data_IF_381982841278
#
_entry.id   IF_381982841278
#
_cell.length_a   1.000
_cell.length_b   1.000
_cell.length_c   1.000
_cell.angle_alpha   90.00
_cell.angle_beta   90.00
_cell.angle_gamma   90.00
#
_symmetry.space_group_name_H-M   'P 1'
#
loop_
_entity.id
_entity.type
_entity.pdbx_description
1 polymer ?
#
# COMPACT_ATOMS: atom_id res chain seq x y z
N UNK A 1 -24.24 37.90 -51.76
CA UNK A 1 -25.88 37.22 -51.65
C UNK A 1 -25.64 35.97 -51.19
N UNK A 2 -25.93 34.83 -50.48
CA UNK A 2 -27.11 35.03 -49.40
C UNK A 2 -26.60 34.35 -47.92
N UNK A 3 -25.72 35.22 -47.30
CA UNK A 3 -26.11 34.29 -45.75
C UNK A 3 -26.65 35.32 -44.61
N UNK A 4 -28.11 35.92 -44.93
CA UNK A 4 -28.41 36.30 -43.80
C UNK A 4 -30.05 35.76 -43.80
N UNK A 5 -30.52 35.78 -42.49
CA UNK A 5 -31.69 36.09 -41.65
C UNK A 5 -32.50 34.39 -41.05
N UNK A 6 -31.44 33.46 -40.68
CA UNK A 6 -31.83 31.86 -39.72
C UNK A 6 -32.06 32.33 -38.40
N UNK A 7 -30.92 33.12 -37.91
CA UNK A 7 -30.73 33.31 -36.35
C UNK A 7 -31.16 34.19 -35.36
N UNK A 8 -31.75 35.40 -35.45
CA UNK A 8 -32.68 36.21 -35.18
C UNK A 8 -34.16 35.64 -34.89
N UNK A 9 -35.09 35.67 -35.53
CA UNK A 9 -36.68 34.66 -34.99
C UNK A 9 -36.19 33.63 -33.77
N UNK A 10 -35.21 32.88 -33.67
CA UNK A 10 -35.18 31.55 -33.06
C UNK A 10 -34.61 32.42 -31.78
N UNK A 11 -34.31 33.07 -31.16
CA UNK A 11 -33.46 33.86 -30.28
C UNK A 11 -35.21 34.96 -29.29
N UNK A 12 -35.74 34.99 -30.02
CA UNK A 12 -36.83 36.18 -29.78
C UNK A 12 -37.94 35.13 -29.41
N UNK A 13 -37.93 33.85 -29.67
CA UNK A 13 -39.22 32.94 -29.08
C UNK A 13 -38.49 32.11 -27.80
N UNK A 14 -37.69 32.32 -27.97
CA UNK A 14 -36.82 31.72 -26.67
C UNK A 14 -36.98 32.49 -25.19
N UNK A 15 -37.21 33.95 -25.32
CA UNK A 15 -37.43 35.57 -24.79
C UNK A 15 -38.98 35.56 -24.02
N UNK A 16 -40.12 34.74 -24.65
CA UNK A 16 -41.41 35.02 -24.50
C UNK A 16 -41.45 34.38 -23.43
N UNK A 17 -41.02 33.49 -22.63
CA UNK A 17 -41.36 32.67 -21.70
C UNK A 17 -40.69 33.23 -20.30
N UNK A 18 -39.87 34.25 -20.43
CA UNK A 18 -38.95 34.38 -19.09
C UNK A 18 -40.07 36.14 -18.94
N UNK A 19 -41.18 36.00 -18.36
CA UNK A 19 -41.78 37.26 -17.64
C UNK A 19 -41.80 37.37 -16.32
N UNK A 20 -40.70 37.15 -15.64
CA UNK A 20 -40.07 37.11 -13.92
C UNK A 20 -38.51 37.23 -13.89
N UNK A 21 -37.75 38.01 -14.55
CA UNK A 21 -36.40 38.67 -14.52
C UNK A 21 -36.48 39.66 -13.70
N UNK A 22 -35.75 40.04 -11.83
CA UNK A 22 -35.86 40.78 -11.03
C UNK A 22 -35.08 42.16 -12.08
N UNK A 23 -36.08 43.52 -11.96
CA UNK A 23 -35.93 44.57 -12.15
C UNK A 23 -34.18 45.07 -12.72
N UNK A 24 -32.92 44.53 -11.78
CA UNK A 24 -31.97 45.30 -12.31
C UNK A 24 -31.18 44.53 -13.60
N UNK A 25 -31.38 43.06 -13.23
CA UNK A 25 -30.54 41.97 -14.58
C UNK A 25 -31.67 42.63 -16.06
N UNK A 26 -32.43 42.70 -16.03
CA UNK A 26 -33.19 42.82 -17.31
C UNK A 26 -32.43 44.27 -17.71
N UNK A 27 -32.15 45.06 -17.20
CA UNK A 27 -31.70 46.35 -17.58
C UNK A 27 -30.34 46.44 -17.97
N UNK A 28 -29.61 45.60 -17.31
CA UNK A 28 -27.67 45.78 -17.84
C UNK A 28 -27.99 44.25 -18.90
N UNK A 29 -28.91 43.35 -19.26
CA UNK A 29 -28.71 42.49 -20.63
C UNK A 29 -28.76 43.69 -21.84
N UNK A 30 -29.91 44.45 -21.50
CA UNK A 30 -30.34 45.43 -22.52
C UNK A 30 -29.17 46.18 -22.93
N UNK A 31 -28.66 46.68 -21.79
CA UNK A 31 -27.92 48.31 -22.13
C UNK A 31 -26.04 47.25 -22.89
N UNK A 32 -25.76 45.93 -22.46
CA UNK A 32 -25.08 45.85 -23.30
C UNK A 32 -25.02 44.88 -25.03
N UNK A 33 -26.91 44.60 -25.02
CA UNK A 33 -26.93 44.42 -26.45
C UNK A 33 -27.26 45.75 -27.25
N UNK A 34 -27.02 46.79 -26.84
CA UNK A 34 -27.19 48.11 -27.59
C UNK A 34 -25.67 48.37 -27.89
N UNK A 35 -24.47 48.04 -26.55
CA UNK A 35 -23.58 48.41 -27.00
C UNK A 35 -22.35 47.49 -27.81
N UNK A 36 -23.33 46.72 -28.74
CA UNK A 36 -22.44 45.48 -29.62
C UNK A 36 -21.35 44.89 -28.74
N UNK A 37 -21.59 44.74 -27.46
CA UNK A 37 -20.82 43.56 -26.45
C UNK A 37 -20.29 42.04 -27.38
N UNK A 38 -19.41 41.70 -27.26
CA UNK A 38 -18.99 40.26 -28.24
C UNK A 38 -20.01 39.68 -27.01
N UNK A 39 -20.13 37.98 -28.15
CA UNK A 39 -20.79 37.48 -27.73
C UNK A 39 -20.88 36.45 -26.28
N UNK A 40 -19.19 36.49 -26.28
CA UNK A 40 -18.82 35.66 -24.93
C UNK A 40 -19.61 36.30 -23.28
N UNK A 41 -19.71 37.59 -23.59
CA UNK A 41 -20.11 38.73 -22.61
C UNK A 41 -21.11 38.48 -22.45
N UNK A 42 -22.30 38.11 -23.56
CA UNK A 42 -23.84 38.06 -23.20
C UNK A 42 -23.85 36.88 -23.02
N UNK A 43 -23.16 35.60 -23.42
CA UNK A 43 -23.07 34.01 -22.88
C UNK A 43 -23.23 34.01 -21.11
N UNK A 44 -22.32 34.88 -20.61
CA UNK A 44 -21.71 34.78 -19.41
C UNK A 44 -23.16 34.82 -18.75
N UNK A 45 -23.62 36.53 -18.51
CA UNK A 45 -24.86 36.75 -18.19
C UNK A 45 -25.98 35.96 -18.36
N UNK A 46 -25.87 34.97 -19.27
CA UNK A 46 -27.04 34.28 -19.40
C UNK A 46 -26.96 33.02 -18.44
N UNK A 47 -25.62 32.69 -18.37
CA UNK A 47 -25.06 31.65 -17.58
C UNK A 47 -25.83 31.79 -16.00
N UNK A 48 -25.22 33.21 -15.26
CA UNK A 48 -25.47 33.80 -14.24
C UNK A 48 -27.03 33.41 -14.08
N UNK A 49 -27.85 34.17 -15.11
CA UNK A 49 -29.16 33.60 -14.50
C UNK A 49 -29.93 32.37 -14.81
N UNK A 50 -29.19 31.12 -15.19
CA UNK A 50 -29.42 29.74 -15.39
C UNK A 50 -29.13 29.30 -13.80
N UNK A 51 -28.13 29.62 -13.52
CA UNK A 51 -27.28 29.26 -12.10
C UNK A 51 -28.13 29.65 -11.37
N UNK A 52 -29.01 30.38 -11.07
CA UNK A 52 -29.53 31.54 -9.58
C UNK A 52 -30.94 30.63 -9.81
N UNK A 53 -31.31 29.44 -9.94
CA UNK A 53 -32.89 29.11 -9.67
C UNK A 53 -32.73 27.71 -9.27
N UNK A 54 -31.58 26.80 -8.87
CA UNK A 54 -31.48 25.72 -7.90
C UNK A 54 -31.70 26.17 -6.89
N UNK A 55 -32.62 26.77 -5.90
CA UNK A 55 -33.02 26.28 -4.39
C UNK A 55 -33.88 26.45 -3.72
N UNK A 56 -34.73 25.31 -3.71
CA UNK A 56 -36.55 25.18 -3.08
C UNK A 56 -37.59 24.65 -4.41
N UNK A 57 -37.32 23.34 -4.20
CA UNK A 57 -38.93 23.18 -3.96
C UNK A 57 -38.95 22.04 -4.05
N UNK A 58 -39.79 21.54 -2.51
CA UNK A 58 -39.64 19.63 -1.90
C UNK A 58 -40.32 18.73 -2.92
N UNK A 59 -39.63 18.00 -3.46
CA UNK A 59 -39.89 16.56 -3.25
C UNK A 59 -40.30 15.38 -2.66
N UNK A 60 -41.21 14.49 -2.52
CA UNK A 60 -41.83 13.66 -1.64
C UNK A 60 -41.02 12.91 -1.76
N UNK A 61 -40.52 12.01 -0.40
CA UNK A 61 -39.18 11.05 -0.40
C UNK A 61 -39.18 10.24 -1.38
N UNK A 62 -38.62 10.09 -2.02
CA UNK A 62 -38.04 9.09 -3.14
C UNK A 62 -37.27 7.88 -2.39
N UNK A 63 -37.80 6.27 -2.00
CA UNK A 63 -37.19 5.77 -1.32
C UNK A 63 -35.96 5.53 -1.87
N UNK A 64 -34.88 5.67 -1.00
CA UNK A 64 -33.78 5.81 -1.39
C UNK A 64 -33.00 4.99 -2.36
N UNK A 65 -32.75 5.23 -3.46
CA UNK A 65 -32.23 4.55 -4.45
C UNK A 65 -31.03 4.09 -3.46
N UNK A 66 -31.02 2.35 -3.31
CA UNK A 66 -30.37 2.16 -2.87
C UNK A 66 -28.77 2.31 -2.06
N UNK A 67 -28.39 3.12 -1.10
CA UNK A 67 -27.57 3.45 -0.56
C UNK A 67 -26.46 1.85 -1.18
N UNK A 68 -25.09 2.41 -1.31
CA UNK A 68 -24.39 1.33 -1.05
C UNK A 68 -23.82 0.65 -0.05
N UNK A 69 -24.57 1.61 1.10
CA UNK A 69 -24.30 1.28 2.60
C UNK A 69 -25.62 -0.28 2.93
N UNK A 70 -25.65 -1.52 1.51
CA UNK A 70 -25.84 -2.60 2.53
C UNK A 70 -25.01 -3.69 1.27
N UNK A 71 -23.59 -2.58 1.24
CA UNK A 71 -22.62 -3.60 1.27
C UNK A 71 -22.48 -4.45 2.81
N UNK A 72 -22.77 -5.40 2.26
CA UNK A 72 -22.53 -6.58 3.53
C UNK A 72 -20.99 -6.39 3.91
N UNK A 73 -20.64 -5.73 5.38
CA UNK A 73 -19.30 -5.44 5.49
C UNK A 73 -18.73 -6.71 5.82
N UNK A 74 -18.10 -6.95 4.48
CA UNK A 74 -16.99 -8.63 4.40
C UNK A 74 -16.49 -8.78 6.18
N UNK A 75 -17.33 -9.70 6.91
CA UNK A 75 -16.88 -10.22 8.01
C UNK A 75 -15.51 -11.69 7.83
N UNK A 76 -14.68 -10.93 8.18
CA UNK A 76 -13.39 -11.87 8.21
C UNK A 76 -13.07 -12.79 9.79
N UNK A 77 -12.70 -13.93 9.61
CA UNK A 77 -12.75 -14.73 10.55
C UNK A 77 -11.34 -15.11 10.72
N UNK A 78 -11.20 -15.33 11.89
CA UNK A 78 -8.96 -15.45 11.93
C UNK A 78 -8.67 -17.22 11.33
N UNK A 79 -7.94 -17.27 11.20
CA UNK A 79 -7.33 -18.84 10.96
C UNK A 79 -5.87 -19.18 11.25
N UNK A 80 -4.94 -18.56 11.49
CA UNK A 80 -3.19 -18.91 11.90
C UNK A 80 -2.29 -17.85 10.87
N UNK A 81 -1.30 -17.10 11.53
CA UNK A 81 -0.14 -16.35 10.68
C UNK A 81 -0.47 -15.36 9.67
N UNK A 82 -1.50 -14.66 10.47
CA UNK A 82 -2.38 -13.49 9.80
C UNK A 82 -3.21 -14.05 8.27
N UNK A 83 -3.66 -15.57 8.53
CA UNK A 83 -5.06 -15.38 7.27
C UNK A 83 -5.73 -15.53 8.15
N UNK A 84 -6.85 -15.32 7.20
CA UNK A 84 -8.45 -15.28 7.85
C UNK A 84 -9.43 -15.89 6.64
N UNK A 85 -10.65 -15.75 6.61
CA UNK A 85 -11.34 -16.37 6.15
C UNK A 85 -13.07 -15.83 6.31
N UNK A 86 -13.37 -15.44 4.89
CA UNK A 86 -15.14 -15.04 4.98
C UNK A 86 -15.66 -16.51 5.11
N UNK A 87 -17.27 -16.31 5.16
CA UNK A 87 -18.34 -17.10 5.29
C UNK A 87 -17.80 -18.08 3.87
N UNK A 88 -18.06 -17.00 3.02
CA UNK A 88 -17.99 -17.66 1.52
C UNK A 88 -16.93 -18.34 0.93
N UNK A 89 -15.89 -18.32 1.71
CA UNK A 89 -14.81 -18.96 1.36
C UNK A 89 -13.57 -18.30 1.33
N UNK A 90 -13.69 -16.76 0.66
CA UNK A 90 -12.60 -16.35 0.17
C UNK A 90 -11.47 -16.24 1.58
N UNK A 91 -10.14 -16.29 1.17
CA UNK A 91 -8.91 -15.86 2.06
C UNK A 91 -8.64 -14.54 2.35
N UNK A 92 -8.03 -14.54 2.73
CA UNK A 92 -7.71 -12.87 4.08
C UNK A 92 -5.63 -13.23 4.42
N UNK A 93 -5.37 -12.22 3.72
CA UNK A 93 -4.16 -12.24 4.63
C UNK A 93 -3.99 -10.73 5.05
N UNK A 94 -4.05 -10.69 6.62
CA UNK A 94 -4.35 -9.35 7.43
C UNK A 94 -3.27 -8.41 7.49
N UNK A 95 -3.41 -7.42 6.99
CA UNK A 95 -2.20 -6.33 7.02
C UNK A 95 -2.56 -5.02 8.14
N UNK A 96 -1.76 -3.93 7.86
CA UNK A 96 -1.94 -2.07 9.08
C UNK A 96 -1.64 -1.62 7.53
N UNK A 97 -2.64 -1.00 6.96
CA UNK A 97 -2.37 0.43 5.88
C UNK A 97 -2.77 1.79 7.24
N UNK A 98 -1.27 2.50 6.48
CA UNK A 98 -1.39 4.04 7.65
C UNK A 98 -2.53 4.75 6.89
N UNK A 99 -3.28 5.21 7.79
CA UNK A 99 -4.53 6.05 7.29
C UNK A 99 -3.93 7.93 6.80
N UNK A 100 -3.75 8.13 5.81
CA UNK A 100 -3.19 9.48 5.14
C UNK A 100 -3.42 10.64 6.17
N UNK A 101 -3.84 10.48 6.98
CA UNK A 101 -4.33 11.74 8.46
C UNK A 101 -2.96 11.41 9.42
N UNK A 102 -2.11 10.83 9.19
CA UNK A 102 -0.85 9.75 10.01
C UNK A 102 -1.16 9.74 11.59
N UNK A 103 -2.22 9.51 11.55
CA UNK A 103 -2.82 9.12 13.01
C UNK A 103 -3.39 8.24 13.41
N UNK A 104 -3.07 6.74 12.44
CA UNK A 104 -3.66 5.76 12.27
C UNK A 104 -3.27 4.88 11.66
N UNK A 105 -4.16 3.32 11.77
CA UNK A 105 -3.82 2.76 10.44
C UNK A 105 -5.10 1.67 10.65
N UNK A 106 -5.79 1.21 9.34
CA UNK A 106 -6.24 0.53 8.85
C UNK A 106 -6.09 -1.12 8.55
N UNK A 107 -6.81 -1.64 9.55
CA UNK A 107 -7.03 -3.20 8.82
C UNK A 107 -7.16 -3.65 7.44
N UNK A 108 -6.75 -3.87 6.62
CA UNK A 108 -7.29 -4.58 5.48
C UNK A 108 -6.95 -6.26 5.35
N UNK A 109 -6.92 -6.49 4.26
CA UNK A 109 -6.71 -8.21 4.13
C UNK A 109 -6.53 -7.98 2.44
N UNK A 110 -5.50 -8.60 2.40
CA UNK A 110 -4.74 -8.91 1.03
C UNK A 110 -5.70 -10.10 0.19
N UNK A 111 -6.17 -10.33 -0.69
CA UNK A 111 -7.29 -11.62 -1.44
C UNK A 111 -6.35 -11.97 -2.35
N UNK A 112 -4.94 -11.66 -2.62
CA UNK A 112 -4.15 -11.49 -4.20
C UNK A 112 -2.95 -11.67 -3.57
N UNK A 113 -2.00 -11.72 -4.82
CA UNK A 113 -0.37 -11.64 -4.42
C UNK A 113 -0.01 -10.45 -4.62
N UNK A 114 1.21 -10.23 -4.66
CA UNK A 114 1.79 -8.55 -4.97
C UNK A 114 1.14 -7.32 -4.66
N UNK A 115 0.65 -6.39 -5.26
CA UNK A 115 0.30 -5.38 -5.35
C UNK A 115 -1.36 -5.62 -5.43
N UNK A 116 -1.90 -6.59 -5.43
CA UNK A 116 -3.22 -7.58 -5.76
C UNK A 116 -3.37 -7.92 -7.24
N UNK A 117 -2.23 -7.28 -8.20
CA UNK A 117 -2.52 -8.17 -9.41
C UNK A 117 -1.87 -9.66 -9.37
N UNK A 118 -1.45 -10.44 -8.61
CA UNK A 118 -0.71 -11.46 -8.81
C UNK A 118 -2.12 -12.91 -8.54
N UNK A 119 -1.95 -13.42 -8.92
CA UNK A 119 -3.22 -15.15 -7.82
C UNK A 119 -3.77 -14.75 -6.83
N UNK A 120 -5.01 -15.20 -6.89
CA UNK A 120 -5.54 -15.13 -5.40
C UNK A 120 -5.12 -16.03 -4.53
N UNK A 121 -5.20 -15.37 -3.30
CA UNK A 121 -4.31 -16.60 -2.03
C UNK A 121 -5.32 -17.63 -2.35
N UNK A 122 -6.41 -17.96 -2.05
CA UNK A 122 -7.16 -18.71 -1.96
C UNK A 122 -6.71 -20.14 -2.45
N UNK A 123 -6.33 -19.95 -4.10
CA UNK A 123 -5.90 -20.52 -5.05
C UNK A 123 -4.76 -21.20 -5.13
N UNK A 124 -4.07 -20.45 -4.00
CA UNK A 124 -2.65 -20.90 -3.82
C UNK A 124 -2.32 -21.59 -2.58
N UNK A 125 -2.81 -20.90 -1.57
CA UNK A 125 -1.82 -20.93 0.11
C UNK A 125 -2.74 -22.48 -0.01
N UNK A 126 -1.74 -23.41 0.56
CA UNK A 126 -2.35 -24.59 1.46
C UNK A 126 -2.54 -23.85 2.76
N UNK A 127 -3.35 -24.20 3.18
CA UNK A 127 -4.03 -22.97 4.77
C UNK A 127 -4.21 -24.07 5.53
N UNK A 128 -3.66 -25.30 5.42
CA UNK A 128 -3.65 -26.84 6.38
C UNK A 128 -2.27 -26.37 7.02
N UNK A 129 -1.06 -26.31 6.15
CA UNK A 129 0.35 -25.94 6.02
C UNK A 129 0.84 -25.45 6.19
N UNK A 130 0.28 -24.06 6.11
CA UNK A 130 0.22 -22.45 6.12
C UNK A 130 0.89 -22.15 7.75
N UNK A 131 2.26 -21.92 7.72
CA UNK A 131 3.00 -21.11 8.88
C UNK A 131 3.80 -19.64 8.45
N UNK A 132 4.25 -19.48 9.95
CA UNK A 132 5.42 -18.27 9.88
C UNK A 132 6.13 -18.76 10.34
N UNK A 133 7.49 -18.22 9.67
CA UNK A 133 9.13 -18.77 9.88
C UNK A 133 9.21 -17.70 11.35
N UNK A 134 9.68 -18.08 12.20
CA UNK A 134 9.93 -17.12 13.44
C UNK A 134 9.49 -15.60 13.72
N UNK A 135 10.23 -14.81 13.96
CA UNK A 135 9.61 -13.63 14.25
C UNK A 135 9.52 -12.99 12.51
N UNK A 136 10.21 -13.04 11.32
CA UNK A 136 10.04 -12.57 10.07
C UNK A 136 8.83 -12.47 8.97
N UNK A 137 9.05 -12.02 8.51
CA UNK A 137 8.28 -11.44 7.17
C UNK A 137 8.34 -12.75 6.13
N UNK A 138 8.76 -14.20 6.19
CA UNK A 138 8.82 -15.28 5.51
C UNK A 138 7.68 -15.94 5.87
N UNK A 139 6.66 -16.21 5.32
CA UNK A 139 5.78 -17.70 5.56
C UNK A 139 6.20 -18.79 4.53
N UNK A 140 5.57 -20.26 5.06
CA UNK A 140 5.84 -20.97 4.19
C UNK A 140 4.28 -22.15 4.27
N UNK A 141 4.11 -22.79 3.02
CA UNK A 141 3.70 -24.27 3.56
C UNK A 141 4.22 -25.46 2.57
N UNK A 142 3.30 -26.13 2.72
CA UNK A 142 4.28 -27.83 1.88
C UNK A 142 4.90 -27.37 0.49
N UNK A 143 4.14 -26.68 -0.09
CA UNK A 143 4.36 -26.00 -1.72
C UNK A 143 5.44 -25.17 -2.52
N UNK A 144 5.24 -23.91 -0.82
CA UNK A 144 5.46 -22.66 -1.29
C UNK A 144 6.24 -21.95 -0.01
N UNK A 145 7.28 -21.45 -0.58
CA UNK A 145 7.84 -19.68 0.33
C UNK A 145 7.42 -18.67 -0.20
N UNK A 146 6.91 -17.91 0.98
CA UNK A 146 6.24 -16.65 1.09
C UNK A 146 7.06 -15.44 1.72
N UNK A 147 6.75 -14.54 1.15
CA UNK A 147 7.32 -13.17 1.80
C UNK A 147 6.51 -12.28 1.91
N UNK A 148 5.98 -11.15 2.80
CA UNK A 148 5.65 -10.13 3.35
C UNK A 148 6.03 -8.68 2.92
N UNK A 149 5.89 -7.80 2.34
CA UNK A 149 6.96 -7.17 2.70
C UNK A 149 5.84 -5.22 2.92
N UNK A 150 6.29 -5.13 4.33
CA UNK A 150 5.29 -4.43 4.85
C UNK A 150 5.76 -3.34 4.31
N UNK A 151 4.53 -2.14 4.22
CA UNK A 151 4.52 -0.64 3.53
C UNK A 151 3.71 -0.25 4.02
N UNK A 152 3.77 1.09 4.02
CA UNK A 152 2.66 2.29 4.60
C UNK A 152 1.23 1.54 4.03
N UNK A 153 1.07 1.29 2.82
CA UNK A 153 -0.21 1.39 2.47
C UNK A 153 -0.82 -0.39 2.38
N UNK A 154 0.05 -0.99 3.53
CA UNK A 154 -0.24 -2.64 3.82
C UNK A 154 0.02 -3.46 3.24
N UNK A 155 1.57 -2.88 2.47
CA UNK A 155 2.02 -4.04 1.98
C UNK A 155 1.71 -5.01 0.80
N UNK A 156 2.85 -6.25 0.67
CA UNK A 156 2.28 -7.03 -0.72
C UNK A 156 2.54 -8.76 0.56
N UNK A 157 2.13 -9.67 -0.16
CA UNK A 157 2.43 -10.85 0.13
C UNK A 157 2.74 -11.50 -1.12
N UNK A 158 4.23 -11.85 -1.30
CA UNK A 158 4.85 -12.56 -2.80
C UNK A 158 4.85 -13.93 -1.92
N UNK A 159 4.92 -15.26 -3.35
CA UNK A 159 5.37 -16.19 -3.45
C UNK A 159 7.17 -15.64 -3.60
N UNK A 160 7.63 -15.96 -2.76
CA UNK A 160 9.06 -15.83 -2.76
C UNK A 160 10.36 -16.58 -3.87
N UNK A 161 9.41 -17.32 -4.94
CA UNK A 161 10.33 -18.16 -6.04
C UNK A 161 10.26 -16.92 -6.83
N UNK A 162 9.07 -16.08 -6.77
CA UNK A 162 9.01 -15.43 -7.93
C UNK A 162 9.94 -13.86 -7.73
N UNK A 163 10.79 -14.11 -6.45
CA UNK A 163 11.79 -12.83 -5.85
C UNK A 163 12.80 -13.42 -6.39
N UNK A 164 13.02 -14.99 -6.06
CA UNK A 164 14.28 -15.24 -5.77
C UNK A 164 14.16 -16.82 -6.59
N UNK A 165 14.10 -16.84 -7.92
CA UNK A 165 13.53 -18.54 -8.43
C UNK A 165 14.72 -19.83 -8.28
N UNK A 166 15.51 -19.24 -7.76
CA UNK A 166 16.53 -20.26 -7.46
C UNK A 166 16.62 -20.24 -5.43
N UNK A 167 16.04 -20.13 -5.05
CA UNK A 167 15.53 -20.17 -3.82
C UNK A 167 15.43 -21.56 -3.10
N UNK A 168 16.36 -22.35 -2.59
CA UNK A 168 16.63 -23.90 -1.85
C UNK A 168 15.08 -23.48 -0.74
N UNK A 169 14.07 -23.84 -0.91
CA UNK A 169 13.38 -24.06 0.01
C UNK A 169 13.30 -25.13 1.13
N UNK A 170 13.87 -26.54 0.83
CA UNK A 170 13.63 -27.00 2.03
C UNK A 170 14.63 -26.83 2.66
N UNK A 171 15.58 -26.44 2.74
CA UNK A 171 17.19 -25.70 3.55
C UNK A 171 16.88 -24.42 3.80
N UNK A 172 15.75 -23.71 3.60
CA UNK A 172 15.56 -22.41 3.66
C UNK A 172 15.35 -22.02 5.12
N UNK A 173 16.13 -21.01 6.27
CA UNK A 173 16.53 -20.95 7.42
C UNK A 173 16.33 -19.36 7.62
N UNK A 174 15.03 -18.36 8.26
CA UNK A 174 15.66 -17.50 8.86
C UNK A 174 16.14 -17.19 9.75
N UNK A 175 17.31 -16.23 9.83
CA UNK A 175 18.57 -16.17 10.73
C UNK A 175 17.98 -15.12 12.22
N UNK A 176 17.44 -14.25 11.39
CA UNK A 176 16.32 -12.89 12.41
C UNK A 176 15.85 -12.09 11.82
N UNK A 177 15.26 -11.36 11.67
CA UNK A 177 14.26 -10.32 11.20
C UNK A 177 14.52 -10.09 10.17
N UNK A 178 15.99 -9.79 9.45
CA UNK A 178 16.32 -9.05 8.66
C UNK A 178 17.37 -10.09 7.45
N UNK A 179 17.60 -11.00 7.93
CA UNK A 179 18.52 -12.22 7.26
C UNK A 179 17.66 -13.46 7.10
N UNK A 180 17.88 -14.17 6.08
CA UNK A 180 17.48 -15.67 6.03
C UNK A 180 18.67 -16.36 4.99
N UNK A 181 18.66 -17.81 5.09
CA UNK A 181 19.36 -18.28 4.66
C UNK A 181 19.22 -19.52 3.87
N UNK A 182 19.76 -20.19 2.82
CA UNK A 182 19.41 -21.75 2.44
C UNK A 182 20.75 -22.17 2.25
N UNK A 183 21.30 -23.42 1.54
CA UNK A 183 22.31 -24.35 1.80
C UNK A 183 23.54 -23.58 1.28
N UNK A 184 22.85 -22.18 0.29
CA UNK A 184 24.24 -22.28 -0.94
C UNK A 184 24.15 -20.44 -0.85
N UNK A 185 23.40 -19.84 -0.09
CA UNK A 185 22.65 -18.10 -0.40
C UNK A 185 22.50 -17.83 1.12
N UNK A 186 22.90 -16.50 1.35
CA UNK A 186 22.25 -15.26 1.92
C UNK A 186 20.88 -14.76 1.83
N UNK A 187 20.31 -14.33 2.53
CA UNK A 187 19.29 -13.29 2.00
C UNK A 187 18.78 -11.89 2.67
N UNK A 188 18.41 -10.58 2.17
CA UNK A 188 18.41 -10.15 2.82
C UNK A 188 16.75 -9.59 2.15
N UNK A 189 16.26 -9.44 3.86
CA UNK A 189 14.49 -9.49 3.61
C UNK A 189 14.36 -8.06 2.41
N UNK A 190 14.85 -7.16 2.25
CA UNK A 190 14.08 -6.09 1.35
C UNK A 190 15.44 -5.64 0.41
N UNK A 191 15.97 -7.27 -0.10
CA UNK A 191 17.32 -6.71 -1.11
C UNK A 191 17.66 -8.06 -1.59
N UNK A 192 16.70 -9.46 -1.70
CA UNK A 192 17.09 -10.79 -2.46
C UNK A 192 18.44 -11.16 -1.88
N UNK A 193 19.01 -12.22 -2.62
CA UNK A 193 20.71 -12.84 -2.05
C UNK A 193 21.28 -12.06 -2.63
N UNK A 194 22.31 -11.81 -0.98
CA UNK A 194 23.56 -11.25 -1.02
C UNK A 194 24.62 -11.98 -1.80
N UNK A 195 25.65 -10.97 -2.84
CA UNK A 195 26.24 -11.90 -3.27
C UNK A 195 27.52 -12.80 -3.26
N UNK A 196 28.18 -11.58 -2.06
CA UNK A 196 29.40 -11.40 -1.57
C UNK A 196 29.32 -12.19 -0.16
N UNK A 197 28.32 -12.64 0.00
CA UNK A 197 28.18 -13.40 1.66
C UNK A 197 28.51 -14.76 1.48
N UNK A 198 29.42 -15.11 2.47
CA UNK A 198 29.83 -16.98 2.45
C UNK A 198 28.78 -17.45 3.43
N UNK A 199 28.08 -18.31 2.72
CA UNK A 199 27.06 -18.84 3.91
C UNK A 199 27.05 -19.99 4.95
N UNK A 200 28.43 -20.32 4.55
CA UNK A 200 28.75 -21.21 5.54
C UNK A 200 29.35 -20.85 6.99
N UNK A 201 29.77 -19.31 6.63
CA UNK A 201 29.92 -18.79 7.88
C UNK A 201 29.31 -17.38 8.61
N UNK A 202 28.50 -17.45 7.93
CA UNK A 202 27.50 -15.97 8.20
C UNK A 202 26.83 -16.53 9.01
N UNK A 203 26.73 -14.99 10.30
CA UNK A 203 25.88 -14.74 11.47
C UNK A 203 25.64 -13.77 11.34
N UNK A 204 24.44 -13.53 11.43
CA UNK A 204 23.24 -12.65 11.44
C UNK A 204 23.53 -12.38 13.02
N UNK A 205 23.69 -10.59 13.48
CA UNK A 205 23.81 -10.57 14.59
C UNK A 205 22.45 -10.04 15.63
N UNK A 206 21.76 -10.49 16.45
CA UNK A 206 21.28 -9.96 16.85
C UNK A 206 19.62 -9.67 16.01
N UNK A 207 18.86 -9.14 16.66
CA UNK A 207 17.50 -8.60 16.18
C UNK A 207 18.13 -7.08 15.88
N UNK A 208 18.86 -7.09 14.96
CA UNK A 208 19.71 -6.27 14.20
C UNK A 208 20.08 -6.51 12.77
N UNK A 209 20.13 -5.20 11.47
CA UNK A 209 20.58 -5.40 10.61
C UNK A 209 22.29 -5.63 10.47
N UNK A 210 22.54 -5.59 11.25
CA UNK A 210 24.09 -6.33 11.50
C UNK A 210 24.05 -7.83 11.07
N UNK A 211 25.47 -8.11 10.26
CA UNK A 211 25.44 -9.70 9.95
C UNK A 211 27.32 -9.36 9.74
N UNK A 212 27.74 -11.05 9.92
CA UNK A 212 29.69 -10.60 9.39
C UNK A 212 29.39 -12.18 8.38
N UNK A 213 30.17 -12.41 8.01
CA UNK A 213 30.82 -13.48 7.75
C UNK A 213 32.17 -13.98 8.10
N UNK A 214 32.96 -15.08 7.19
CA UNK A 214 34.77 -14.77 7.59
C UNK A 214 35.80 -13.74 7.07
N UNK A 215 34.75 -13.01 6.18
CA UNK A 215 35.39 -11.90 5.79
C UNK A 215 35.33 -10.34 5.46
N UNK A 216 34.21 -9.79 6.08
CA UNK A 216 33.33 -8.70 5.96
C UNK A 216 32.30 -8.76 6.57
N UNK A 217 31.47 -7.55 7.59
CA UNK A 217 30.83 -7.27 8.14
C UNK A 217 29.55 -6.71 6.70
N UNK A 218 28.30 -7.09 7.19
CA UNK A 218 27.14 -6.71 6.83
C UNK A 218 26.33 -5.51 7.22
N UNK A 219 25.68 -4.90 6.22
CA UNK A 219 24.43 -3.79 7.35
C UNK A 219 23.56 -3.45 6.23
N UNK A 220 22.29 -3.65 6.18
CA UNK A 220 21.11 -3.48 5.42
C UNK A 220 21.26 -4.37 4.52
N UNK A 221 21.96 -5.65 4.58
CA UNK A 221 22.34 -6.51 2.95
C UNK A 221 23.72 -6.20 2.66
N UNK A 222 24.40 -5.06 2.90
CA UNK A 222 25.33 -3.99 1.90
C UNK A 222 26.28 -4.65 2.72
N UNK A 223 27.90 -4.67 2.16
CA UNK A 223 29.12 -4.79 2.64
C UNK A 223 29.61 -3.69 3.33
N UNK A 224 29.80 -3.89 4.91
CA UNK A 224 30.53 -2.57 5.32
C UNK A 224 31.57 -2.45 5.91
N UNK A 225 32.07 -1.25 6.13
CA UNK A 225 33.52 -1.20 6.68
C UNK A 225 33.28 -1.40 8.30
N UNK A 226 34.77 -1.71 8.76
CA UNK A 226 34.86 -1.93 10.52
C UNK A 226 34.12 -0.49 10.99
N UNK A 227 34.74 0.89 10.40
CA UNK A 227 34.08 1.79 10.81
C UNK A 227 32.34 2.31 10.94
N UNK A 228 32.15 1.90 9.89
CA UNK A 228 30.43 2.48 9.87
C UNK A 228 30.15 1.18 10.72
N UNK A 229 29.95 -0.37 10.26
CA UNK A 229 29.80 -0.72 11.76
C UNK A 229 29.77 -0.40 13.62
N UNK A 230 31.42 -0.06 13.91
CA UNK A 230 31.75 1.11 14.97
C UNK A 230 30.21 2.45 15.64
N UNK A 231 29.92 2.40 13.90
CA UNK A 231 29.38 4.10 14.10
C UNK A 231 27.64 3.65 14.69
N UNK A 232 27.11 2.13 13.42
CA UNK A 232 25.89 1.93 14.07
C UNK A 232 25.68 1.04 15.31
N UNK A 233 26.47 0.51 15.82
CA UNK A 233 26.54 0.16 17.17
C UNK A 233 26.89 0.74 18.68
N UNK A 234 27.63 2.08 18.06
CA UNK A 234 27.35 3.15 19.35
C UNK A 234 26.04 3.66 19.47
N UNK A 235 25.42 4.21 18.49
CA UNK A 235 24.15 4.38 18.34
C UNK A 235 22.92 3.36 18.70
N UNK A 236 23.26 2.16 18.53
CA UNK A 236 22.10 0.94 19.22
C UNK A 236 22.55 0.23 20.01
N UNK A 237 23.71 0.39 20.87
CA UNK A 237 24.24 -0.14 21.68
C UNK A 237 24.53 0.63 22.89
N UNK A 238 24.28 1.85 22.93
CA UNK A 238 25.01 2.79 23.86
C UNK A 238 26.77 2.50 24.17
N UNK A 239 27.26 1.71 23.49
CA UNK A 239 28.39 0.80 23.55
C UNK A 239 29.45 1.77 23.06
N UNK A 240 30.32 1.90 24.32
CA UNK A 240 31.97 3.12 24.19
C UNK A 240 32.80 1.93 23.80
N UNK A 241 33.51 1.51 23.03
CA UNK A 241 34.68 0.54 23.22
C UNK A 241 35.23 0.64 21.48
N UNK A 242 36.78 -0.25 21.82
CA UNK A 242 36.96 -0.70 20.27
C UNK A 242 36.72 -1.69 19.90
N UNK A 243 36.42 -2.12 18.39
CA UNK A 243 35.57 -3.17 17.87
C UNK A 243 35.25 -4.83 18.18
N UNK A 244 35.94 -4.99 18.39
CA UNK A 244 36.52 -6.46 18.94
C UNK A 244 35.71 -6.46 20.67
N UNK A 245 35.87 -5.69 21.08
CA UNK A 245 35.03 -5.66 22.63
C UNK A 245 33.37 -5.46 22.18
N UNK A 246 33.18 -4.66 21.74
CA UNK A 246 31.72 -4.46 20.89
C UNK A 246 30.74 -5.59 20.24
N UNK A 247 31.94 -5.85 19.36
CA UNK A 247 31.26 -7.05 18.38
C UNK A 247 31.17 -8.35 19.42
N UNK A 248 32.38 -8.35 20.92
CA UNK A 248 32.06 -9.58 21.73
C UNK A 248 30.57 -9.63 22.53
N UNK A 249 30.42 -8.36 22.65
CA UNK A 249 29.43 -7.94 24.16
C UNK A 249 28.00 -7.97 22.85
N UNK A 250 27.75 -7.83 21.88
CA UNK A 250 26.61 -8.09 20.65
C UNK A 250 26.49 -9.45 20.62
N UNK A 251 27.79 -10.14 20.21
CA UNK A 251 27.52 -11.36 20.09
C UNK A 251 27.26 -12.58 21.38
N UNK A 252 27.05 -11.45 22.76
CA UNK A 252 26.92 -12.56 24.26
C UNK A 252 25.40 -11.95 24.48
N UNK A 253 24.88 -11.13 23.60
CA UNK A 253 23.52 -10.41 23.27
C UNK A 253 22.53 -11.70 22.18
N UNK A 254 23.68 -11.84 21.40
CA UNK A 254 22.86 -12.57 20.29
C UNK A 254 22.21 -13.86 20.67
N UNK A 255 20.75 -14.09 20.21
CA UNK A 255 20.11 -15.35 20.58
C UNK A 255 20.43 -16.37 20.04
N UNK A 256 21.13 -17.37 20.07
CA UNK A 256 20.84 -18.61 20.21
C UNK A 256 19.67 -19.30 18.89
N UNK A 257 19.77 -19.53 17.70
CA UNK A 257 18.78 -20.10 16.66
C UNK A 257 18.03 -20.80 17.68
N UNK A 258 16.54 -20.49 18.30
CA UNK A 258 15.60 -21.71 18.71
C UNK A 258 15.11 -22.53 17.90
N UNK A 259 16.18 -23.86 18.64
CA UNK A 259 15.29 -25.23 18.39
C UNK A 259 13.36 -24.87 18.08
N UNK A 260 12.82 -24.99 16.71
CA UNK A 260 11.17 -25.11 16.62
C UNK A 260 11.48 -26.17 17.80
N UNK A 261 10.11 -25.63 18.48
CA UNK A 261 9.75 -26.48 20.08
C UNK A 261 8.18 -26.72 19.40
N UNK A 262 8.27 -27.68 18.06
CA UNK A 262 7.20 -28.74 18.40
C UNK A 262 6.38 -28.88 19.57
N UNK A 263 4.98 -28.59 19.74
CA UNK A 263 4.33 -28.86 20.65
C UNK A 263 2.79 -28.35 20.25
#
# INVERSE_FOLDING_TARGET
MIFRFASLARLALALRGFALLAPPFATLLMREMKNKAPLFVLAGLVALLIGGALIFTGGQPTPPSPTLESAHQIRWFPLKSNLYSTRDGELGFRVFAATGDQKGSTERYLTHFDFGGGARLVDVIDVSTFEQLGTSDFYRDKTHLYQYYDMADGGRLSLYTDVEPSVDRESFVVLNDFYAKDKGRIYYHRGGWIREADPGSFIAMGESALAKDRHRYFLFGEAALPEAVLGYLQEICGLTGNEPAVVAECRSQAVQPRKSTAR
#
